data_IF_379567297385
#
_entry.id   IF_379567297385
#
_cell.length_a   1.000
_cell.length_b   1.000
_cell.length_c   1.000
_cell.angle_alpha   90.00
_cell.angle_beta   90.00
_cell.angle_gamma   90.00
#
_symmetry.space_group_name_H-M   'P 1'
#
loop_
_entity.id
_entity.type
_entity.pdbx_description
1 polymer ?
#
# COMPACT_ATOMS: atom_id res chain seq x y z
N UNK A 1 30.78 -4.66 -30.99
CA UNK A 1 30.23 -4.85 -29.88
C UNK A 1 29.77 -3.96 -28.79
N UNK A 2 28.41 -3.75 -28.94
CA UNK A 2 27.91 -2.76 -27.64
C UNK A 2 26.36 -2.79 -27.20
N UNK A 3 25.94 -3.62 -28.13
CA UNK A 3 24.42 -4.42 -28.06
C UNK A 3 24.54 -5.26 -26.73
N UNK A 4 25.55 -5.81 -26.44
CA UNK A 4 25.84 -7.06 -25.12
C UNK A 4 26.20 -6.79 -23.84
N UNK A 5 26.54 -4.84 -23.88
CA UNK A 5 27.19 -4.04 -22.55
C UNK A 5 25.50 -3.51 -22.40
N UNK A 6 24.68 -3.08 -23.42
CA UNK A 6 23.31 -2.61 -22.93
C UNK A 6 22.06 -3.40 -22.71
N UNK A 7 22.28 -4.60 -23.00
CA UNK A 7 21.78 -5.96 -22.11
C UNK A 7 22.19 -6.45 -21.11
N UNK A 8 23.11 -6.24 -20.54
CA UNK A 8 23.90 -6.61 -19.17
C UNK A 8 23.20 -5.85 -18.15
N UNK A 9 22.98 -4.49 -18.22
CA UNK A 9 22.67 -3.59 -17.44
C UNK A 9 21.17 -3.82 -17.44
N UNK A 10 20.16 -4.35 -18.16
CA UNK A 10 18.75 -4.01 -18.35
C UNK A 10 18.44 -5.52 -17.92
N UNK A 11 18.75 -6.21 -18.64
CA UNK A 11 18.51 -7.78 -17.62
C UNK A 11 18.06 -7.82 -16.33
N UNK A 12 18.68 -7.70 -15.01
CA UNK A 12 18.41 -7.91 -13.97
C UNK A 12 17.11 -7.45 -13.22
N UNK A 13 16.36 -6.29 -13.64
CA UNK A 13 14.91 -5.53 -13.44
C UNK A 13 14.11 -6.84 -14.35
N UNK A 14 14.07 -7.34 -15.16
CA UNK A 14 12.74 -8.26 -15.59
C UNK A 14 13.00 -9.41 -14.69
N UNK A 15 13.39 -9.73 -13.30
CA UNK A 15 13.45 -11.00 -12.48
C UNK A 15 13.30 -10.53 -10.94
N UNK A 16 13.11 -9.00 -10.82
CA UNK A 16 13.24 -7.90 -9.82
C UNK A 16 11.36 -7.79 -9.75
N UNK A 17 10.52 -9.14 -9.00
CA UNK A 17 9.35 -8.55 -8.39
C UNK A 17 9.28 -8.80 -6.93
N UNK A 18 8.15 -7.72 -6.58
CA UNK A 18 7.89 -7.85 -5.20
C UNK A 18 7.20 -8.97 -4.34
N UNK A 19 7.72 -9.52 -3.70
CA UNK A 19 7.22 -10.88 -2.88
C UNK A 19 6.74 -10.82 -1.88
N UNK A 20 6.78 -9.86 -1.32
CA UNK A 20 5.61 -9.45 0.17
C UNK A 20 4.61 -8.55 0.04
N UNK A 21 3.08 -9.44 0.91
CA UNK A 21 2.26 -8.77 0.56
C UNK A 21 1.95 -8.23 1.76
N UNK A 22 0.88 -7.04 1.82
CA UNK A 22 0.90 -6.27 2.91
C UNK A 22 -0.46 -5.96 3.23
N UNK A 23 -0.37 -5.59 4.75
CA UNK A 23 -1.68 -4.91 5.28
C UNK A 23 -1.88 -3.59 5.34
N UNK A 24 -3.31 -3.41 4.89
CA UNK A 24 -3.73 -1.76 4.91
C UNK A 24 -5.30 -1.42 5.31
N UNK A 25 -5.34 -0.53 5.78
CA UNK A 25 -6.73 0.39 5.96
C UNK A 25 -7.36 1.42 5.12
N UNK A 26 -8.77 1.25 5.03
CA UNK A 26 -9.44 2.14 4.43
C UNK A 26 -10.20 2.86 4.85
N UNK A 27 -10.63 4.07 4.72
CA UNK A 27 -11.76 4.34 5.35
C UNK A 27 -11.49 4.88 6.82
N UNK A 28 -12.93 4.98 7.76
CA UNK A 28 -12.47 5.41 9.09
C UNK A 28 -13.00 6.99 9.06
N UNK A 29 -13.56 7.27 9.88
CA UNK A 29 -13.61 9.29 10.50
C UNK A 29 -12.30 9.66 10.61
N UNK A 30 -11.48 10.26 10.99
CA UNK A 30 -10.29 11.25 11.29
C UNK A 30 -9.81 10.64 12.54
N UNK A 31 -11.05 10.55 13.53
CA UNK A 31 -10.65 10.25 14.85
C UNK A 31 -10.47 8.61 14.78
N UNK A 32 -10.55 8.18 13.95
CA UNK A 32 -10.40 6.49 14.27
C UNK A 32 -8.69 6.41 13.33
N UNK A 33 -8.05 7.17 12.69
CA UNK A 33 -7.31 7.38 11.72
C UNK A 33 -5.65 6.63 12.59
N UNK A 34 -5.70 6.38 13.69
CA UNK A 34 -4.75 6.11 14.62
C UNK A 34 -4.91 4.67 15.48
N UNK A 35 -6.17 4.19 15.40
CA UNK A 35 -6.66 3.36 15.72
C UNK A 35 -6.03 1.77 15.91
N UNK A 36 -5.62 1.39 14.55
CA UNK A 36 -4.87 0.67 14.05
C UNK A 36 -3.37 0.75 14.11
N UNK A 37 -2.17 0.17 15.07
CA UNK A 37 -1.20 0.58 14.97
C UNK A 37 -0.48 -1.31 15.20
N UNK A 38 0.57 -1.40 14.13
CA UNK A 38 1.37 -2.14 14.62
C UNK A 38 2.86 -1.85 15.78
N UNK A 39 2.43 -3.04 16.80
CA UNK A 39 3.75 -2.95 17.64
C UNK A 39 4.47 -4.42 17.87
N UNK A 40 5.51 -4.67 17.62
CA UNK A 40 5.82 -5.84 17.86
C UNK A 40 5.64 -6.60 17.21
N UNK A 41 5.34 -6.73 16.38
CA UNK A 41 4.78 -7.49 14.48
C UNK A 41 3.87 -7.84 14.86
N UNK A 42 2.96 -7.31 15.59
CA UNK A 42 1.05 -7.38 15.53
C UNK A 42 0.70 -6.31 15.32
N UNK A 43 -0.58 -6.19 15.02
CA UNK A 43 -1.80 -5.44 14.94
C UNK A 43 -2.31 -5.61 16.33
N UNK A 44 -2.49 -3.93 16.91
CA UNK A 44 -2.98 -3.53 17.65
C UNK A 44 -4.17 -2.58 17.61
N UNK A 45 -5.16 -2.70 18.60
CA UNK A 45 -6.24 -2.10 18.44
C UNK A 45 -6.08 -1.06 19.32
N UNK A 46 -5.93 0.66 19.36
CA UNK A 46 -5.45 1.63 20.07
C UNK A 46 -7.15 1.92 20.64
N UNK A 47 -7.15 2.31 21.96
CA UNK A 47 -8.57 3.10 22.44
C UNK A 47 -8.56 5.02 21.88
N UNK A 48 -9.32 4.56 20.91
CA UNK A 48 -9.74 6.40 20.39
C UNK A 48 -10.23 7.04 21.62
N UNK A 49 -10.69 8.75 22.00
CA UNK A 49 -11.45 9.37 22.75
C UNK A 49 -12.31 9.60 21.46
N UNK A 50 -13.70 9.20 21.22
CA UNK A 50 -14.38 9.84 20.40
C UNK A 50 -14.93 11.36 21.18
N UNK A 51 -15.13 12.46 20.61
CA UNK A 51 -15.80 13.68 21.15
C UNK A 51 -17.31 13.32 21.09
N UNK A 52 -17.71 13.47 22.62
CA UNK A 52 -19.46 12.88 22.79
C UNK A 52 -20.46 13.63 21.75
N UNK A 53 -19.84 14.05 20.85
CA UNK A 53 -20.76 14.50 19.88
C UNK A 53 -21.15 13.73 18.23
N UNK A 54 -20.29 12.92 18.55
CA UNK A 54 -19.77 11.66 17.31
C UNK A 54 -19.75 10.72 17.74
N UNK A 55 -21.06 9.72 17.55
CA UNK A 55 -21.13 8.56 18.68
C UNK A 55 -21.56 7.77 17.74
N UNK A 56 -21.14 7.62 16.08
CA UNK A 56 -21.55 6.60 15.23
C UNK A 56 -20.18 7.23 13.70
N UNK A 57 -19.20 6.86 14.28
CA UNK A 57 -17.75 6.49 13.42
C UNK A 57 -17.93 5.12 12.72
N UNK A 58 -17.38 5.51 11.30
CA UNK A 58 -16.96 4.25 10.49
C UNK A 58 -15.84 3.66 11.61
N UNK A 59 -15.74 2.00 11.87
CA UNK A 59 -14.01 1.86 11.95
C UNK A 59 -13.61 1.60 10.38
N UNK A 60 -12.36 1.75 10.22
CA UNK A 60 -11.47 1.25 9.22
C UNK A 60 -11.29 0.00 8.94
N UNK A 61 -12.27 -0.23 7.48
CA UNK A 61 -11.50 -1.89 6.85
C UNK A 61 -10.30 -2.21 6.68
N UNK A 62 -9.78 -3.07 7.10
CA UNK A 62 -8.82 -3.78 7.03
C UNK A 62 -8.99 -4.81 5.48
N UNK A 63 -7.43 -4.43 5.23
CA UNK A 63 -7.51 -5.47 3.50
C UNK A 63 -5.56 -5.71 3.79
N UNK A 64 -5.92 -7.14 3.23
CA UNK A 64 -4.43 -7.86 3.02
C UNK A 64 -4.81 -7.99 1.06
N UNK A 65 -3.29 -6.96 0.99
CA UNK A 65 -3.26 -7.31 -0.59
C UNK A 65 -2.13 -8.22 -1.10
N UNK A 66 -2.61 -9.18 -1.57
CA UNK A 66 -1.76 -10.12 -2.26
C UNK A 66 -0.91 -9.65 -3.64
N UNK A 67 0.41 -9.20 -3.31
CA UNK A 67 1.16 -8.53 -4.59
C UNK A 67 1.69 -9.70 -5.63
N UNK A 68 1.44 -10.90 -5.58
CA UNK A 68 1.61 -12.14 -6.52
C UNK A 68 0.29 -11.92 -7.74
N UNK A 69 -1.05 -11.69 -7.05
CA UNK A 69 -2.68 -11.82 -7.87
C UNK A 69 -2.40 -10.01 -8.31
N UNK A 70 -1.81 -8.98 -7.46
CA UNK A 70 -2.13 -7.97 -7.28
C UNK A 70 -4.14 -7.57 -6.86
N UNK A 71 -4.08 -8.18 -6.04
CA UNK A 71 -5.60 -8.40 -5.93
C UNK A 71 -5.70 -7.79 -4.33
N UNK A 72 -6.74 -7.61 -3.79
CA UNK A 72 -6.85 -7.07 -2.18
C UNK A 72 -7.98 -7.82 -1.63
N UNK A 73 -7.60 -8.66 -0.52
CA UNK A 73 -9.19 -9.30 0.40
C UNK A 73 -9.07 -9.03 1.63
N UNK A 74 -10.46 -8.49 1.69
CA UNK A 74 -10.76 -7.86 3.58
C UNK A 74 -10.45 -8.93 4.38
N UNK A 75 -9.93 -8.70 5.46
CA UNK A 75 -9.97 -8.93 6.96
C UNK A 75 -10.13 -8.83 7.64
N UNK A 76 -11.01 -9.92 8.61
CA UNK A 76 -11.12 -9.17 10.32
C UNK A 76 -10.01 -8.63 11.32
N UNK A 77 -9.99 -8.39 12.76
CA UNK A 77 -9.60 -7.49 13.12
C UNK A 77 -8.53 -8.79 13.51
N UNK A 78 -9.43 -10.17 13.71
CA UNK A 78 -8.60 -11.13 14.57
C UNK A 78 -8.01 -12.00 13.54
N UNK A 79 -8.25 -11.87 12.58
CA UNK A 79 -7.32 -12.29 11.49
C UNK A 79 -6.02 -11.50 11.09
N UNK A 80 -6.17 -10.42 11.19
CA UNK A 80 -5.14 -9.48 10.73
C UNK A 80 -3.98 -9.28 12.13
N UNK A 81 -4.82 -9.55 12.94
CA UNK A 81 -3.94 -10.01 14.18
C UNK A 81 -2.74 -11.48 14.65
N UNK A 82 -2.89 -11.96 13.66
CA UNK A 82 -2.43 -13.36 13.87
C UNK A 82 -1.48 -13.15 12.34
N UNK A 83 -1.40 -12.16 12.33
CA UNK A 83 0.05 -12.12 10.94
C UNK A 83 0.98 -11.13 11.55
N UNK A 84 2.06 -11.99 11.44
CA UNK A 84 3.23 -11.25 11.57
C UNK A 84 3.73 -9.98 10.66
N UNK A 85 3.53 -8.79 11.17
CA UNK A 85 3.88 -7.46 10.45
C UNK A 85 5.25 -6.82 10.89
N UNK A 86 5.78 -6.01 9.47
CA UNK A 86 6.81 -4.93 9.43
C UNK A 86 6.36 -3.66 9.39
N UNK A 87 5.87 -2.84 10.12
CA UNK A 87 5.92 -1.79 9.75
C UNK A 87 6.84 -0.82 9.27
N UNK A 88 8.21 -1.29 8.64
CA UNK A 88 8.67 -0.42 8.16
C UNK A 88 7.82 0.15 6.66
N UNK A 89 8.23 1.33 5.96
CA UNK A 89 8.10 1.95 4.93
C UNK A 89 8.66 0.54 3.48
N UNK A 90 9.56 0.49 4.22
CA UNK A 90 10.06 -0.58 2.64
C UNK A 90 10.16 -2.01 3.62
N UNK A 91 9.80 -2.77 2.44
CA UNK A 91 9.93 -4.38 2.76
C UNK A 91 10.98 -4.92 2.56
N UNK A 92 11.00 -5.97 2.85
CA UNK A 92 12.52 -6.66 3.12
C UNK A 92 13.32 -7.03 1.85
N UNK A 93 12.18 -6.96 1.18
CA UNK A 93 12.97 -6.99 -0.93
C UNK A 93 13.15 -5.68 -1.02
N UNK A 94 12.96 -4.71 -0.76
CA UNK A 94 13.62 -3.30 -0.79
C UNK A 94 12.45 -2.42 -1.60
N UNK A 95 11.38 -2.92 -1.81
CA UNK A 95 10.29 -2.42 -2.38
C UNK A 95 9.03 -1.32 -1.63
N UNK A 96 8.23 0.19 -1.82
CA UNK A 96 7.87 0.89 -1.25
C UNK A 96 6.48 0.76 -1.74
N UNK A 97 5.65 1.03 -1.09
CA UNK A 97 4.27 1.83 -1.45
C UNK A 97 3.97 3.21 -1.67
N UNK A 98 4.18 4.06 -2.83
CA UNK A 98 4.03 5.12 -3.61
C UNK A 98 2.93 5.88 -3.86
N UNK A 99 2.39 7.06 -3.76
CA UNK A 99 1.62 7.55 -4.40
C UNK A 99 1.97 8.23 -5.91
N UNK A 100 0.60 7.49 -6.90
CA UNK A 100 1.28 7.72 -8.38
C UNK A 100 1.17 9.63 -8.50
N UNK A 101 2.22 9.70 -9.35
CA UNK A 101 1.82 10.51 -10.42
C UNK A 101 1.62 9.84 -11.80
N UNK A 102 0.57 9.33 -12.67
CA UNK A 102 0.70 8.74 -13.48
C UNK A 102 1.90 9.06 -14.87
N UNK A 103 3.11 8.28 -14.64
CA UNK A 103 4.05 8.68 -15.71
C UNK A 103 4.93 7.05 -15.86
N UNK A 104 4.21 6.21 -16.59
CA UNK A 104 5.05 4.71 -16.94
C UNK A 104 6.13 5.35 -18.02
N UNK A 105 7.46 5.57 -17.88
CA UNK A 105 8.14 5.92 -18.52
C UNK A 105 9.64 6.27 -18.02
N UNK A 106 10.59 5.46 -18.57
CA UNK A 106 12.26 5.81 -18.25
C UNK A 106 12.61 7.27 -19.06
N UNK A 107 12.03 7.72 -19.45
CA UNK A 107 12.20 9.25 -20.25
C UNK A 107 11.59 10.45 -19.86
N UNK A 108 12.51 11.49 -19.41
CA UNK A 108 11.66 12.59 -18.78
C UNK A 108 10.95 13.73 -19.51
N UNK A 109 10.82 13.54 -20.94
CA UNK A 109 10.22 14.43 -21.92
C UNK A 109 9.07 14.72 -21.91
N UNK A 110 8.08 13.76 -22.07
CA UNK A 110 6.81 14.14 -22.52
C UNK A 110 5.30 13.39 -21.87
N UNK A 111 5.11 14.64 -20.85
CA UNK A 111 4.31 14.64 -19.44
C UNK A 111 3.56 15.42 -19.36
N UNK A 112 1.74 15.44 -19.91
CA UNK A 112 0.68 16.24 -19.67
C UNK A 112 0.11 15.12 -19.24
N UNK A 113 -0.04 14.54 -17.87
CA UNK A 113 -0.76 13.41 -17.74
C UNK A 113 -1.63 14.15 -16.29
N UNK A 114 -2.61 13.73 -16.31
CA UNK A 114 -3.59 13.87 -15.19
C UNK A 114 -3.48 13.19 -13.68
N UNK A 115 -3.20 13.95 -12.59
CA UNK A 115 -2.86 13.56 -11.18
C UNK A 115 -3.54 12.73 -10.74
N UNK A 116 -3.89 11.49 -11.00
CA UNK A 116 -4.82 10.63 -10.31
C UNK A 116 -3.99 10.13 -8.47
N UNK A 117 -4.43 11.20 -7.96
CA UNK A 117 -4.22 10.93 -6.39
C UNK A 117 -5.02 9.61 -5.59
N UNK A 118 -5.82 9.00 -6.49
CA UNK A 118 -6.25 7.79 -6.06
C UNK A 118 -5.55 6.26 -6.34
N UNK A 119 -4.27 6.71 -7.33
CA UNK A 119 -3.67 5.98 -7.86
C UNK A 119 -2.83 5.41 -6.71
N UNK A 120 -2.08 4.48 -6.50
CA UNK A 120 -1.19 3.55 -5.80
C UNK A 120 -0.04 2.68 -6.20
N UNK A 121 1.24 2.42 -6.28
CA UNK A 121 2.44 1.56 -6.83
C UNK A 121 3.12 1.22 -5.90
N UNK A 122 3.23 0.19 -6.27
CA UNK A 122 4.62 -0.29 -5.55
C UNK A 122 6.00 -0.36 -6.41
N UNK A 123 6.94 0.29 -5.49
CA UNK A 123 8.24 0.64 -6.30
C UNK A 123 9.60 0.12 -5.74
N UNK A 124 10.52 -0.10 -6.32
CA UNK A 124 11.66 -1.09 -6.07
C UNK A 124 12.75 -1.00 -6.92
N UNK A 125 14.02 -0.97 -6.66
CA UNK A 125 14.95 -1.59 -7.57
C UNK A 125 14.70 -1.26 -9.18
N UNK A 126 14.57 -0.25 -9.60
CA UNK A 126 14.16 0.91 -10.62
C UNK A 126 12.74 0.52 -11.58
N UNK A 127 12.23 -0.34 -10.92
CA UNK A 127 10.61 -0.56 -11.35
C UNK A 127 9.20 -0.10 -10.38
N UNK A 128 8.30 0.00 -11.25
CA UNK A 128 7.15 0.28 -10.45
C UNK A 128 6.01 0.13 -10.83
N UNK A 129 4.76 -0.50 -10.29
CA UNK A 129 3.87 -1.58 -11.09
C UNK A 129 2.67 -0.75 -10.36
N UNK A 130 1.87 -0.46 -10.80
CA UNK A 130 0.60 0.03 -10.43
C UNK A 130 -0.41 -0.88 -9.33
N UNK A 131 -0.95 -0.48 -8.25
CA UNK A 131 -1.73 -1.78 -7.37
C UNK A 131 -3.09 -1.13 -7.85
N UNK A 132 -3.56 -2.34 -7.74
CA UNK A 132 -5.04 -2.80 -7.74
C UNK A 132 -5.95 -3.14 -6.55
N UNK A 133 -5.95 -1.44 -5.76
CA UNK A 133 -6.70 -1.70 -4.76
C UNK A 133 -8.36 -1.45 -4.61
N UNK A 134 -8.92 -2.32 -3.80
CA UNK A 134 -10.12 -1.86 -3.77
C UNK A 134 -10.40 -0.44 -2.97
N UNK A 135 -10.32 0.44 -3.72
CA UNK A 135 -10.65 1.74 -2.96
C UNK A 135 -12.34 2.28 -3.47
N UNK A 136 -13.10 1.35 -2.10
CA UNK A 136 -14.70 1.30 -2.24
C UNK A 136 -15.21 2.67 -2.68
N UNK A 137 -15.71 2.65 -3.56
CA UNK A 137 -16.34 4.26 -4.16
C UNK A 137 -17.33 4.69 -3.38
N UNK A 138 -17.81 4.10 -2.43
CA UNK A 138 -19.45 4.49 -1.85
C UNK A 138 -19.42 5.53 -0.73
N UNK A 139 -18.14 6.61 -0.23
CA UNK A 139 -17.95 8.00 0.18
C UNK A 139 -17.17 8.53 0.02
N UNK A 140 -17.57 9.79 -0.13
CA UNK A 140 -17.37 10.91 -0.93
C UNK A 140 -15.72 11.34 -0.80
N UNK A 141 -14.77 10.84 -1.56
CA UNK A 141 -13.81 11.81 -2.45
C UNK A 141 -12.94 12.88 -1.61
N UNK A 142 -13.04 12.58 0.27
CA UNK A 142 -11.60 13.29 0.46
C UNK A 142 -10.88 12.63 1.74
N UNK A 143 -11.58 11.79 2.02
CA UNK A 143 -11.38 10.69 3.58
C UNK A 143 -10.70 9.43 3.08
N UNK A 144 -11.21 8.79 1.89
CA UNK A 144 -10.37 7.63 1.82
C UNK A 144 -8.68 7.45 1.77
N UNK A 145 -8.03 7.72 2.70
CA UNK A 145 -6.61 7.63 2.52
C UNK A 145 -6.76 6.01 3.08
N UNK A 146 -6.40 5.41 1.95
CA UNK A 146 -5.50 4.47 2.42
C UNK A 146 -4.35 4.57 3.36
N UNK A 147 -4.34 3.34 4.59
CA UNK A 147 -2.85 3.75 5.22
C UNK A 147 -2.51 2.47 5.07
N UNK A 148 -1.28 2.50 4.63
CA UNK A 148 -0.38 1.66 5.45
C UNK A 148 -0.03 0.88 6.59
N UNK A 149 -0.27 -0.28 7.05
CA UNK A 149 -0.24 -0.47 8.43
C UNK A 149 1.07 -1.46 8.35
N UNK A 150 1.49 -2.58 7.47
CA UNK A 150 2.89 -3.43 7.66
C UNK A 150 3.06 -3.89 6.49
N UNK A 151 4.26 -4.63 6.00
CA UNK A 151 4.22 -5.70 5.20
C UNK A 151 4.49 -7.14 5.86
N UNK A 152 3.80 -8.22 5.52
CA UNK A 152 3.40 -9.39 6.23
C UNK A 152 4.70 -10.52 5.69
N UNK A 153 5.22 -10.66 6.82
CA UNK A 153 5.95 -11.81 7.40
C UNK A 153 6.47 -13.05 6.69
N UNK A 154 6.85 -13.29 5.96
CA UNK A 154 6.47 -15.23 5.81
C UNK A 154 7.41 -15.78 6.74
#
# INVERSE_FOLDING_TARGET
MVIGIALSIYLPALFIKPEYDFLYSIGGDYSYRNEYVVENGQLIKKPITLPNTIKTGQEPELYVHDVSENASTKVSFEEAQNLNLDSNPQSPDGFEITYGSTGDGIFPIFFWSERDYGSRYIKGHGVSKKLNLQLTSSFQSYYNDLRFLGWVKK
#
